data_IF_710754991351
#
_entry.id   IF_710754991351
#
_cell.length_a   1.000
_cell.length_b   1.000
_cell.length_c   1.000
_cell.angle_alpha   90.00
_cell.angle_beta   90.00
_cell.angle_gamma   90.00
#
_symmetry.space_group_name_H-M   'P 1'
#
loop_
_entity.id
_entity.type
_entity.pdbx_description
1 polymer ?
#
# COMPACT_ATOMS: atom_id res chain seq x y z
N UNK A 1 -20.49 1.27 6.83
CA UNK A 1 -18.80 1.35 7.56
C UNK A 1 -18.24 0.16 7.42
N UNK A 2 -18.43 -1.04 6.91
CA UNK A 2 -17.54 -1.71 6.37
C UNK A 2 -16.76 -1.75 4.82
N UNK A 3 -17.24 -1.02 4.24
CA UNK A 3 -16.54 -1.08 3.05
C UNK A 3 -14.91 -0.17 2.49
N UNK A 4 -14.72 0.28 4.28
CA UNK A 4 -13.48 0.76 3.94
C UNK A 4 -12.13 0.21 4.26
N UNK A 5 -12.77 -0.85 5.16
CA UNK A 5 -11.57 -1.79 5.43
C UNK A 5 -10.72 -2.43 4.42
N UNK A 6 -11.20 -2.26 3.75
CA UNK A 6 -10.13 -2.77 2.64
C UNK A 6 -9.09 -2.45 1.58
N UNK A 7 -9.62 -1.01 1.64
CA UNK A 7 -8.35 0.14 0.82
C UNK A 7 -7.42 0.18 1.41
N UNK A 8 -7.99 0.87 3.14
CA UNK A 8 -7.60 0.94 4.46
C UNK A 8 -6.28 -0.29 5.01
N UNK A 9 -6.95 -1.14 4.80
CA UNK A 9 -5.79 -2.41 4.72
C UNK A 9 -4.68 -2.76 4.14
N UNK A 10 -5.28 -2.70 2.92
CA UNK A 10 -4.46 -2.64 1.13
C UNK A 10 -3.25 -1.26 1.95
N UNK A 11 -3.51 -0.10 1.69
CA UNK A 11 -2.93 1.12 2.28
C UNK A 11 -2.00 0.95 2.94
N UNK A 12 -1.98 0.57 4.53
CA UNK A 12 -1.36 0.57 5.62
C UNK A 12 -0.23 -0.63 5.42
N UNK A 13 -0.85 -2.04 4.77
CA UNK A 13 0.31 -2.94 4.21
C UNK A 13 1.49 -2.50 3.49
N UNK A 14 0.59 -1.56 2.30
CA UNK A 14 1.33 -1.22 1.35
C UNK A 14 2.57 -0.54 1.78
N UNK A 15 2.45 0.44 2.66
CA UNK A 15 3.37 1.84 3.78
C UNK A 15 4.20 1.14 4.20
N UNK A 16 3.95 -0.46 5.28
CA UNK A 16 4.27 -1.36 5.81
C UNK A 16 5.74 -1.69 5.14
N UNK A 17 5.00 -2.09 3.89
CA UNK A 17 6.62 -3.08 2.74
C UNK A 17 7.51 -2.07 2.13
N UNK A 18 6.36 -0.90 1.49
CA UNK A 18 7.36 0.11 1.39
C UNK A 18 8.46 0.61 2.51
N UNK A 19 8.23 0.57 3.77
CA UNK A 19 9.17 1.08 4.92
C UNK A 19 10.01 0.08 4.55
N UNK A 20 9.32 -1.19 5.29
CA UNK A 20 10.39 -2.23 5.13
C UNK A 20 11.71 -2.38 4.10
N UNK A 21 10.97 -2.28 2.64
CA UNK A 21 11.93 -1.91 1.67
C UNK A 21 12.94 -1.11 1.62
N UNK A 22 12.59 -0.10 1.75
CA UNK A 22 13.68 1.25 2.10
C UNK A 22 14.53 0.95 3.05
N UNK A 23 13.97 0.41 4.28
CA UNK A 23 15.16 0.07 5.65
C UNK A 23 16.15 -1.06 5.00
N UNK A 24 15.17 -1.84 4.17
CA UNK A 24 16.51 -3.03 3.45
C UNK A 24 17.47 -2.58 2.61
N UNK A 25 16.98 -1.48 1.92
CA UNK A 25 17.75 -0.68 0.87
C UNK A 25 19.07 -0.44 1.28
N UNK A 26 18.94 1.26 2.85
CA UNK A 26 19.55 1.33 3.53
C UNK A 26 20.70 0.74 4.09
N UNK A 27 19.86 -0.43 4.86
CA UNK A 27 20.75 -1.81 5.15
C UNK A 27 21.81 -2.66 4.31
N UNK A 28 21.63 -2.63 2.83
CA UNK A 28 21.97 -3.51 2.12
C UNK A 28 21.91 -4.74 2.32
N UNK A 29 20.48 -4.85 2.72
CA UNK A 29 19.60 -6.68 2.70
C UNK A 29 18.94 -6.81 1.43
N UNK A 30 19.30 -7.78 1.02
CA UNK A 30 18.40 -8.78 -0.24
C UNK A 30 17.63 -8.54 -0.02
N UNK A 31 16.89 -8.48 -1.33
CA UNK A 31 15.39 -8.23 -1.67
C UNK A 31 14.69 -6.68 -1.53
N UNK A 32 15.28 -5.85 -0.91
CA UNK A 32 15.11 -4.63 -0.92
C UNK A 32 14.24 -3.48 -2.25
N UNK A 33 14.64 -4.18 -3.20
CA UNK A 33 13.91 -3.80 -4.56
C UNK A 33 12.32 -4.43 -4.66
N UNK A 34 12.44 -5.78 -4.42
CA UNK A 34 11.33 -6.70 -4.59
C UNK A 34 10.46 -6.16 -3.42
N UNK A 35 10.61 -6.13 -2.20
CA UNK A 35 9.58 -5.95 -1.33
C UNK A 35 9.49 -4.61 -1.01
N UNK A 36 10.19 -3.54 -1.93
CA UNK A 36 10.11 -1.78 -2.25
C UNK A 36 8.51 -2.09 -3.19
N UNK A 37 8.85 -2.64 -4.09
CA UNK A 37 7.88 -2.93 -5.20
C UNK A 37 6.30 -3.48 -5.05
N UNK A 38 7.04 -4.65 -4.14
CA UNK A 38 5.41 -5.26 -3.79
C UNK A 38 4.56 -3.86 -2.69
N UNK A 39 5.07 -3.70 -2.47
CA UNK A 39 4.82 -2.93 -1.26
C UNK A 39 3.75 -1.27 -1.52
N UNK A 40 4.56 -0.92 -3.35
CA UNK A 40 4.06 0.32 -4.13
C UNK A 40 2.92 -0.31 -4.77
N UNK A 41 3.24 -1.41 -5.41
CA UNK A 41 1.79 -2.01 -6.29
C UNK A 41 0.57 -2.16 -5.46
N UNK A 42 1.00 -2.85 -3.54
CA UNK A 42 -0.22 -2.55 -3.10
C UNK A 42 -0.87 -1.62 -2.43
N UNK A 43 0.21 -0.42 -2.33
CA UNK A 43 -0.59 0.64 -2.09
C UNK A 43 -1.06 1.39 -3.23
N UNK A 44 -1.00 1.29 -4.13
CA UNK A 44 -1.89 1.78 -5.48
C UNK A 44 -2.91 1.24 -5.31
N UNK A 45 -3.35 -0.17 -5.46
CA UNK A 45 -4.43 -0.62 -5.02
C UNK A 45 -5.46 -0.12 -3.81
N UNK A 46 -4.63 -0.09 -2.86
CA UNK A 46 -5.69 0.29 -1.60
C UNK A 46 -6.03 1.67 -2.23
N UNK A 47 -5.47 2.61 -2.03
CA UNK A 47 -5.74 4.04 -2.87
C UNK A 47 -6.58 4.15 -3.78
N UNK A 48 -6.15 3.58 -5.13
CA UNK A 48 -6.98 3.63 -6.30
C UNK A 48 -8.68 2.92 -5.46
N UNK A 49 -8.45 1.92 -4.83
CA UNK A 49 -10.03 1.35 -4.22
C UNK A 49 -10.65 3.15 -3.29
N UNK A 50 -10.28 3.30 -2.45
CA UNK A 50 -10.04 3.98 -1.94
C UNK A 50 -10.96 5.88 -2.45
N UNK A 51 -10.50 5.70 -3.45
CA UNK A 51 -10.73 7.27 -4.74
C UNK A 51 -11.93 6.28 -5.01
N UNK A 52 -12.19 5.11 -5.73
CA UNK A 52 -13.50 4.39 -6.01
C UNK A 52 -13.97 4.96 -5.03
N UNK A 53 -13.93 4.24 -3.87
CA UNK A 53 -15.11 4.50 -2.74
C UNK A 53 -15.50 5.91 -2.18
N UNK A 54 -14.48 7.08 -2.21
CA UNK A 54 -15.24 8.33 -2.31
C UNK A 54 -15.74 8.80 -3.46
N UNK A 55 -15.71 8.61 -4.49
CA UNK A 55 -16.16 9.01 -5.60
C UNK A 55 -18.10 8.08 -5.80
N UNK A 56 -17.86 7.67 -5.35
CA UNK A 56 -19.54 6.58 -5.26
C UNK A 56 -20.11 7.25 -3.80
N UNK A 57 -19.53 7.40 -3.07
CA UNK A 57 -19.82 8.02 -1.83
C UNK A 57 -20.66 9.58 -1.84
N UNK A 58 -19.85 9.94 -3.01
CA UNK A 58 -20.49 11.55 -3.33
C UNK A 58 -21.60 11.92 -4.16
N UNK A 59 -21.79 10.40 -5.06
CA UNK A 59 -23.07 10.54 -6.04
C UNK A 59 -24.28 10.06 -5.56
#
# INVERSE_FOLDING_TARGET
MATDRIPRILSLVGLALIETGTAFKLNHLMGAETVFNVGAVVLIIGLLLWAIALLRAKR
#
